data_IF_677845205982
#
_entry.id   IF_677845205982
#
_cell.length_a   1.000
_cell.length_b   1.000
_cell.length_c   1.000
_cell.angle_alpha   90.00
_cell.angle_beta   90.00
_cell.angle_gamma   90.00
#
_symmetry.space_group_name_H-M   'P 1'
#
loop_
_entity.id
_entity.type
_entity.pdbx_description
1 polymer ?
#
# COMPACT_ATOMS: atom_id res chain seq x y z
N UNK A 1 19.73 48.42 -10.09
CA UNK A 1 19.35 47.02 -10.40
C UNK A 1 19.64 46.31 -9.12
N UNK A 2 18.30 45.90 -8.63
CA UNK A 2 18.55 44.68 -7.72
C UNK A 2 17.81 43.27 -8.53
N UNK A 3 18.13 42.70 -7.55
CA UNK A 3 18.06 41.22 -7.83
C UNK A 3 16.47 40.85 -6.86
N UNK A 4 15.36 40.01 -8.28
CA UNK A 4 14.98 38.73 -7.58
C UNK A 4 14.57 37.89 -8.26
N UNK A 5 15.34 36.54 -7.44
CA UNK A 5 15.43 35.50 -7.89
C UNK A 5 13.84 34.93 -7.73
N UNK A 6 13.35 34.24 -8.32
CA UNK A 6 12.12 33.39 -7.96
C UNK A 6 12.22 32.11 -7.42
N UNK A 7 11.53 32.21 -6.54
CA UNK A 7 11.91 30.56 -6.07
C UNK A 7 10.60 29.88 -5.96
N UNK A 8 10.55 28.87 -6.40
CA UNK A 8 9.13 27.81 -6.88
C UNK A 8 8.41 27.41 -5.92
N UNK A 9 7.22 27.33 -5.63
CA UNK A 9 6.39 26.56 -4.34
C UNK A 9 6.54 25.50 -4.16
N UNK A 10 6.73 25.52 -2.93
CA UNK A 10 6.65 24.33 -2.19
C UNK A 10 5.32 23.63 -1.90
N UNK A 11 4.92 22.31 -2.94
CA UNK A 11 3.90 21.77 -2.27
C UNK A 11 3.77 21.06 -1.38
N UNK A 12 3.02 21.36 0.11
CA UNK A 12 3.20 20.65 0.97
C UNK A 12 1.81 19.70 1.12
N UNK A 13 2.49 18.79 1.06
CA UNK A 13 0.77 17.79 1.31
C UNK A 13 0.53 17.67 2.98
N UNK A 14 -0.43 17.76 2.86
CA UNK A 14 -0.96 17.72 4.61
C UNK A 14 -0.97 16.55 5.04
N UNK A 15 -0.56 16.28 6.09
CA UNK A 15 -0.08 14.77 6.95
C UNK A 15 -1.07 13.73 6.87
N UNK A 16 -0.95 12.40 5.88
CA UNK A 16 -1.93 11.29 6.02
C UNK A 16 -1.80 10.54 7.30
N UNK A 17 -0.76 11.01 8.15
CA UNK A 17 -0.34 10.54 9.55
C UNK A 17 -1.80 10.72 10.21
N UNK A 18 -2.63 11.53 10.52
CA UNK A 18 -3.88 11.66 11.01
C UNK A 18 -5.08 10.87 10.83
N UNK A 19 -5.19 10.52 9.75
CA UNK A 19 -6.23 9.84 9.35
C UNK A 19 -6.32 8.19 9.63
N UNK A 20 -5.51 7.96 10.21
CA UNK A 20 -5.14 6.33 10.06
C UNK A 20 -5.57 5.62 11.74
N UNK A 21 -5.79 6.82 12.53
CA UNK A 21 -5.95 6.36 13.80
C UNK A 21 -7.43 6.07 14.04
N UNK A 22 -8.47 6.22 12.72
CA UNK A 22 -10.21 6.15 13.30
C UNK A 22 -10.16 4.94 12.42
N UNK A 23 -9.75 4.41 11.27
CA UNK A 23 -10.01 3.54 9.81
C UNK A 23 -9.24 1.68 10.65
N UNK A 24 -8.27 2.15 11.42
CA UNK A 24 -7.31 0.57 11.59
C UNK A 24 -7.58 -0.16 12.92
N UNK A 25 -8.71 0.55 13.63
CA UNK A 25 -9.48 0.01 14.40
C UNK A 25 -10.95 -0.92 14.29
N UNK A 26 -11.20 -0.83 13.27
CA UNK A 26 -12.63 -1.22 12.57
C UNK A 26 -12.14 -2.76 12.14
N UNK A 27 -10.86 -3.11 11.28
CA UNK A 27 -10.50 -3.94 10.65
C UNK A 27 -9.74 -4.92 11.26
N UNK A 28 -9.39 -4.58 12.54
CA UNK A 28 -9.02 -5.75 14.08
C UNK A 28 -9.78 -6.64 13.91
N UNK A 29 -11.36 -6.49 14.51
CA UNK A 29 -12.54 -7.07 15.01
C UNK A 29 -12.71 -8.60 14.56
N UNK A 30 -11.59 -8.98 13.21
CA UNK A 30 -12.07 -10.51 13.00
C UNK A 30 -11.38 -11.57 13.42
N UNK A 31 -10.43 -11.17 14.81
CA UNK A 31 -10.02 -12.23 15.10
C UNK A 31 -9.93 -11.98 16.52
N UNK A 32 -11.10 -11.41 17.34
CA UNK A 32 -11.61 -11.20 18.83
C UNK A 32 -12.87 -12.47 18.96
N UNK A 33 -12.87 -13.75 18.40
CA UNK A 33 -13.82 -14.61 18.52
C UNK A 33 -13.83 -16.32 18.75
N UNK A 34 -12.59 -16.11 19.63
CA UNK A 34 -12.23 -17.78 20.05
C UNK A 34 -12.75 -17.86 21.86
N UNK A 35 -13.08 -19.20 22.50
CA UNK A 35 -13.14 -19.41 23.42
C UNK A 35 -12.08 -18.88 24.50
N UNK A 36 -12.65 -17.67 25.21
CA UNK A 36 -11.74 -17.60 26.24
C UNK A 36 -11.76 -18.70 27.06
N UNK A 37 -10.63 -19.90 26.86
CA UNK A 37 -10.11 -20.56 28.06
C UNK A 37 -8.40 -19.97 28.12
N UNK A 38 -8.28 -19.86 29.69
CA UNK A 38 -7.28 -19.44 30.39
C UNK A 38 -6.07 -20.12 29.60
N UNK A 39 -5.52 -19.28 29.16
CA UNK A 39 -4.24 -19.07 28.20
C UNK A 39 -3.09 -19.22 29.11
N UNK A 40 -2.41 -20.14 30.09
CA UNK A 40 -1.37 -20.09 30.69
C UNK A 40 0.49 -19.34 29.87
N UNK A 41 0.71 -18.06 30.52
CA UNK A 41 1.44 -17.45 29.61
C UNK A 41 2.72 -18.57 29.49
N UNK A 42 2.86 -18.70 28.22
CA UNK A 42 3.97 -19.57 27.78
C UNK A 42 5.05 -18.52 27.45
N UNK A 43 6.03 -18.70 28.38
CA UNK A 43 7.33 -18.39 28.68
C UNK A 43 8.26 -18.16 27.00
N UNK A 44 9.12 -17.18 26.76
CA UNK A 44 10.22 -17.60 25.23
C UNK A 44 11.03 -19.00 25.53
N UNK A 45 10.70 -19.54 24.94
CA UNK A 45 11.84 -20.40 25.42
C UNK A 45 13.31 -19.62 24.98
N UNK A 46 14.38 -19.15 26.50
CA UNK A 46 15.04 -18.94 26.57
C UNK A 46 16.71 -19.95 26.25
N UNK A 47 17.67 -19.46 25.36
CA UNK A 47 18.90 -20.03 25.47
C UNK A 47 19.66 -20.27 27.01
N UNK A 48 20.29 -21.14 27.14
CA UNK A 48 21.43 -21.44 28.42
C UNK A 48 21.95 -20.54 28.73
N UNK A 49 22.50 -19.24 27.59
CA UNK A 49 23.35 -18.58 28.33
C UNK A 49 22.57 -16.60 28.34
N UNK A 50 21.24 -17.16 28.46
CA UNK A 50 19.87 -15.67 28.26
C UNK A 50 19.87 -14.81 27.60
N UNK A 51 20.56 -15.46 26.14
CA UNK A 51 20.06 -14.57 24.63
C UNK A 51 18.69 -15.41 24.38
N UNK A 52 18.04 -14.08 23.86
CA UNK A 52 16.54 -14.69 23.41
C UNK A 52 16.86 -14.78 21.94
N UNK A 53 15.86 -16.08 21.92
CA UNK A 53 15.94 -16.66 20.59
C UNK A 53 15.01 -15.63 19.30
N UNK A 54 16.15 -15.12 18.98
CA UNK A 54 15.76 -13.72 17.96
C UNK A 54 14.78 -14.76 16.85
N UNK A 55 13.80 -14.54 16.64
CA UNK A 55 12.96 -15.32 15.30
C UNK A 55 13.87 -15.73 14.38
N UNK A 56 14.49 -16.72 13.65
CA UNK A 56 15.37 -16.72 12.45
C UNK A 56 14.27 -16.61 11.45
N UNK A 57 14.90 -15.44 10.67
CA UNK A 57 14.97 -14.92 8.94
C UNK A 57 13.99 -15.89 8.59
N UNK A 58 12.41 -15.02 8.59
CA UNK A 58 11.91 -16.28 7.28
C UNK A 58 12.22 -16.26 5.94
N UNK A 59 12.29 -17.71 5.45
CA UNK A 59 13.05 -17.91 4.17
C UNK A 59 13.15 -16.82 3.26
N UNK A 60 14.63 -16.36 2.36
CA UNK A 60 14.55 -15.62 1.79
C UNK A 60 13.56 -14.95 1.17
N UNK A 61 13.27 -13.88 1.71
CA UNK A 61 12.89 -12.30 1.51
C UNK A 61 13.40 -12.18 0.10
N UNK A 62 13.02 -12.90 -1.40
CA UNK A 62 13.01 -12.15 -2.35
C UNK A 62 11.81 -11.67 -2.98
N UNK A 63 12.14 -10.09 -3.06
CA UNK A 63 11.31 -9.25 -3.71
C UNK A 63 11.33 -9.87 -5.32
N UNK A 64 10.33 -10.19 -5.95
CA UNK A 64 10.31 -10.24 -7.30
C UNK A 64 11.29 -8.97 -8.22
N UNK A 65 12.13 -9.58 -9.02
CA UNK A 65 13.36 -8.60 -9.52
C UNK A 65 12.51 -7.12 -10.20
N UNK A 66 13.09 -6.13 -9.54
CA UNK A 66 12.72 -4.32 -10.16
C UNK A 66 14.68 -4.44 -10.57
N UNK A 67 14.48 -4.08 -11.12
CA UNK A 67 16.08 -3.86 -12.31
C UNK A 67 16.52 -3.26 -11.45
N UNK A 68 18.10 -3.19 -10.36
CA UNK A 68 18.80 -2.64 -9.86
C UNK A 68 19.49 -1.88 -10.40
N UNK A 69 18.48 -0.14 -10.18
CA UNK A 69 19.43 0.95 -10.52
C UNK A 69 18.35 1.93 -10.92
N UNK A 70 18.22 2.74 -10.08
CA UNK A 70 17.93 3.84 -10.16
C UNK A 70 16.84 4.35 -11.09
N UNK A 71 16.29 3.82 -11.65
CA UNK A 71 15.04 3.32 -12.77
C UNK A 71 14.10 3.61 -12.52
N UNK A 72 13.34 4.53 -11.97
CA UNK A 72 11.49 4.90 -11.75
C UNK A 72 10.74 3.88 -11.32
N UNK A 73 9.83 3.89 -10.58
CA UNK A 73 8.68 2.76 -10.28
C UNK A 73 7.63 3.18 -10.88
N UNK A 74 7.48 2.27 -11.99
CA UNK A 74 6.78 2.14 -12.91
C UNK A 74 5.44 0.98 -12.68
N UNK A 75 5.64 0.58 -11.63
CA UNK A 75 5.08 -0.62 -11.61
C UNK A 75 5.15 -1.29 -10.01
N UNK A 76 4.51 -2.44 -9.68
CA UNK A 76 5.06 -3.72 -8.52
C UNK A 76 5.45 -4.96 -9.29
N UNK A 77 6.85 -5.38 -9.03
CA UNK A 77 7.16 -6.12 -9.79
C UNK A 77 6.79 -6.27 -11.78
N UNK A 78 6.40 -6.79 -12.19
CA UNK A 78 6.43 -6.91 -13.53
C UNK A 78 5.02 -6.69 -13.82
N UNK A 79 4.02 -5.86 -13.10
CA UNK A 79 2.59 -5.34 -13.07
C UNK A 79 2.92 -3.84 -13.18
N UNK A 80 2.74 -3.31 -14.18
CA UNK A 80 2.57 -1.58 -14.78
C UNK A 80 1.57 -1.14 -13.06
N UNK A 81 1.95 -0.17 -13.03
CA UNK A 81 0.90 1.01 -12.75
C UNK A 81 -0.20 0.93 -13.73
N UNK A 82 -1.40 1.30 -13.32
CA UNK A 82 -2.62 2.00 -14.30
C UNK A 82 -3.15 0.26 -14.84
N UNK A 83 -2.38 -0.79 -14.71
CA UNK A 83 -3.23 -2.03 -14.75
C UNK A 83 -4.61 -2.36 -14.76
N UNK A 84 -5.74 -2.90 -15.68
CA UNK A 84 -7.03 -3.04 -15.28
C UNK A 84 -6.57 -4.20 -14.20
N UNK A 85 -7.77 -3.94 -13.70
CA UNK A 85 -8.76 -5.08 -12.60
C UNK A 85 -8.39 -6.74 -13.06
N UNK A 86 -8.69 -6.41 -13.71
CA UNK A 86 -9.62 -8.31 -14.61
C UNK A 86 -7.62 -8.84 -15.00
N UNK A 87 -7.34 -7.60 -15.83
CA UNK A 87 -5.72 -8.21 -16.17
C UNK A 87 -4.31 -8.84 -15.31
N UNK A 88 -4.73 -7.74 -14.04
CA UNK A 88 -4.25 -8.00 -12.97
C UNK A 88 -4.48 -9.61 -12.12
N UNK A 89 -5.81 -9.29 -12.29
CA UNK A 89 -6.26 -11.00 -11.48
C UNK A 89 -6.15 -12.14 -12.23
N UNK A 90 -6.33 -11.97 -13.66
CA UNK A 90 -6.07 -12.89 -14.82
C UNK A 90 -4.53 -13.70 -14.78
N UNK A 91 -3.60 -12.62 -14.12
CA UNK A 91 -2.36 -13.20 -14.13
C UNK A 91 -1.60 -13.89 -13.01
N UNK A 92 -2.71 -13.34 -11.68
CA UNK A 92 -2.19 -14.42 -10.85
C UNK A 92 -3.14 -15.69 -11.10
N UNK A 93 -4.55 -15.87 -11.52
CA UNK A 93 -4.69 -17.25 -11.82
C UNK A 93 -3.86 -17.95 -12.59
N UNK A 94 -3.18 -17.62 -13.86
CA UNK A 94 -2.41 -17.86 -14.47
C UNK A 94 -0.94 -17.84 -14.20
N UNK A 95 -0.71 -17.33 -12.97
CA UNK A 95 0.53 -18.01 -12.04
C UNK A 95 -0.02 -19.20 -11.07
N UNK A 96 -0.72 -19.01 -10.51
CA UNK A 96 -1.39 -19.97 -9.50
C UNK A 96 -1.21 -21.33 -9.77
N UNK A 97 -2.02 -21.45 -11.75
CA UNK A 97 -2.07 -22.86 -12.33
C UNK A 97 -0.91 -23.33 -13.16
N UNK A 98 0.39 -22.81 -12.96
CA UNK A 98 1.54 -22.60 -13.95
C UNK A 98 2.24 -24.02 -12.82
N UNK A 99 2.09 -25.57 -13.54
CA UNK A 99 2.99 -26.42 -12.97
C UNK A 99 4.37 -26.75 -12.89
N UNK A 100 5.14 -25.05 -13.14
CA UNK A 100 6.30 -24.74 -13.13
C UNK A 100 6.91 -24.05 -11.99
N UNK A 101 5.83 -23.68 -11.42
CA UNK A 101 6.21 -22.02 -11.00
C UNK A 101 7.28 -22.21 -9.32
N UNK A 102 8.22 -22.16 -9.31
CA UNK A 102 9.26 -22.26 -8.14
C UNK A 102 8.14 -21.67 -6.55
N UNK A 103 7.49 -20.33 -7.05
CA UNK A 103 6.48 -20.00 -5.50
C UNK A 103 5.40 -20.52 -6.02
N UNK A 104 5.04 -20.73 -4.37
CA UNK A 104 3.62 -20.38 -4.03
C UNK A 104 2.47 -19.60 -4.14
N UNK A 105 2.07 -19.65 -5.00
CA UNK A 105 1.22 -17.98 -5.46
C UNK A 105 -0.34 -18.52 -5.11
N UNK A 106 -1.14 -17.87 -4.14
CA UNK A 106 -2.88 -17.95 -3.92
C UNK A 106 -3.27 -16.65 -3.79
N UNK A 107 -4.95 -16.57 -4.57
CA UNK A 107 -5.39 -15.87 -4.13
C UNK A 107 -6.06 -15.82 -2.80
N UNK A 108 -6.08 -15.30 -2.04
CA UNK A 108 -6.84 -15.26 -0.76
C UNK A 108 -8.18 -15.21 -0.67
N UNK A 109 -8.28 -13.48 -1.21
CA UNK A 109 -9.33 -12.90 -1.39
C UNK A 109 -9.45 -11.85 -2.64
N UNK A 110 -10.19 -11.57 -3.62
CA UNK A 110 -10.26 -10.26 -4.81
C UNK A 110 -11.30 -9.97 -4.26
N UNK A 111 -11.89 -8.56 -4.51
CA UNK A 111 -12.73 -7.20 -4.21
C UNK A 111 -13.22 -6.71 -5.40
N UNK A 112 -13.98 -6.88 -6.34
CA UNK A 112 -13.40 -6.33 -7.79
C UNK A 112 -13.89 -4.81 -7.64
N UNK A 113 -12.52 -4.40 -9.11
CA UNK A 113 -11.72 -2.84 -8.37
C UNK A 113 -11.48 -2.26 -7.26
N UNK A 114 -11.22 -3.29 -6.14
CA UNK A 114 -11.15 -2.52 -5.25
C UNK A 114 -9.63 -3.01 -4.56
N UNK A 115 -9.57 -4.43 -4.59
CA UNK A 115 -8.47 -4.84 -4.28
C UNK A 115 -8.25 -6.64 -4.47
N UNK A 116 -6.93 -7.06 -4.47
CA UNK A 116 -6.46 -8.28 -4.85
C UNK A 116 -5.53 -9.02 -3.79
N UNK A 117 -6.11 -9.58 -2.92
CA UNK A 117 -4.95 -9.98 -1.62
C UNK A 117 -4.39 -11.19 -2.29
N UNK A 118 -2.99 -11.32 -2.55
CA UNK A 118 -2.59 -12.46 -2.81
C UNK A 118 -0.99 -13.24 -1.81
N UNK A 119 -0.75 -14.35 -1.51
CA UNK A 119 -0.31 -15.04 -0.81
C UNK A 119 0.62 -15.38 -1.89
N UNK A 120 2.27 -15.51 -1.22
CA UNK A 120 3.31 -15.67 -2.82
C UNK A 120 4.44 -16.16 -1.70
N UNK A 121 4.90 -17.43 -1.39
CA UNK A 121 5.72 -17.89 -0.47
C UNK A 121 5.65 -17.18 0.99
N UNK A 122 4.24 -17.31 1.66
CA UNK A 122 4.03 -16.95 2.74
C UNK A 122 3.90 -15.28 3.33
N UNK A 123 4.36 -14.50 2.04
CA UNK A 123 4.12 -13.14 2.41
C UNK A 123 3.16 -12.52 1.47
N UNK A 124 1.87 -12.02 2.65
CA UNK A 124 0.95 -10.86 1.82
C UNK A 124 1.06 -9.82 1.37
N UNK A 125 0.29 -9.74 -0.01
CA UNK A 125 0.41 -8.78 -1.32
C UNK A 125 -1.01 -8.47 -1.45
N UNK A 126 -1.12 -6.71 -1.13
CA UNK A 126 -2.79 -6.38 -1.49
C UNK A 126 -2.58 -5.56 -2.32
N UNK A 127 -2.84 -5.86 -3.88
CA UNK A 127 -2.87 -4.96 -4.78
C UNK A 127 -4.07 -3.93 -4.67
N UNK A 128 -4.38 -3.02 -3.98
CA UNK A 128 -5.07 -1.80 -4.46
C UNK A 128 -5.59 -0.89 -5.34
N UNK A 129 -7.05 -1.21 -6.40
CA UNK A 129 -7.35 -0.19 -7.50
C UNK A 129 -8.39 0.55 -7.17
N UNK A 130 -8.21 1.79 -8.12
CA UNK A 130 -8.77 2.64 -8.00
C UNK A 130 -9.54 2.72 -9.44
N UNK A 131 -11.05 2.95 -8.73
CA UNK A 131 -12.25 3.23 -9.81
C UNK A 131 -12.97 4.45 -9.24
N UNK A 132 -12.62 5.45 -10.28
CA UNK A 132 -13.26 7.16 -9.98
C UNK A 132 -14.67 7.39 -9.98
N UNK A 133 -15.48 7.33 -8.52
CA UNK A 133 -16.56 7.93 -8.76
C UNK A 133 -17.38 8.14 -9.43
N UNK A 134 -18.58 7.54 -9.59
CA UNK A 134 -19.80 7.82 -10.98
C UNK A 134 -19.67 9.00 -11.25
N UNK A 135 -20.07 9.85 -10.19
CA UNK A 135 -20.55 11.40 -9.89
C UNK A 135 -19.10 12.30 -10.52
N UNK A 136 -18.18 11.78 -9.94
CA UNK A 136 -16.84 12.82 -10.77
C UNK A 136 -17.05 12.06 -12.14
N UNK A 137 -16.74 11.02 -12.02
CA UNK A 137 -16.96 10.19 -13.72
C UNK A 137 -18.07 11.20 -14.26
N UNK A 138 -18.71 11.25 -14.42
CA UNK A 138 -20.24 12.34 -15.02
C UNK A 138 -19.48 13.53 -15.24
N UNK A 139 -18.74 14.31 -14.14
CA UNK A 139 -18.45 15.69 -14.49
C UNK A 139 -17.35 15.64 -15.75
N UNK A 140 -16.68 14.52 -15.75
CA UNK A 140 -15.40 14.93 -17.65
C UNK A 140 -16.64 14.01 -18.42
N UNK A 141 -17.63 13.66 -18.34
CA UNK A 141 -18.50 13.18 -19.62
C UNK A 141 -19.89 12.62 -18.82
N UNK A 142 -20.34 14.19 -19.07
CA UNK A 142 -21.98 14.35 -18.49
C UNK A 142 -23.27 13.21 -19.31
N UNK A 143 -22.62 12.32 -20.55
CA UNK A 143 -23.46 11.61 -20.68
C UNK A 143 -22.87 9.90 -20.49
N UNK A 144 -21.93 9.90 -19.30
CA UNK A 144 -22.02 8.29 -19.03
C UNK A 144 -23.14 8.12 -17.90
N UNK A 145 -23.30 6.76 -19.11
CA UNK A 145 -24.06 5.94 -18.24
C UNK A 145 -23.77 4.64 -17.18
N UNK A 146 -25.26 4.17 -16.26
CA UNK A 146 -24.23 3.84 -15.26
C UNK A 146 -23.93 2.17 -15.78
N UNK A 147 -24.59 1.66 -16.77
CA UNK A 147 -24.16 0.55 -17.46
C UNK A 147 -22.66 0.81 -18.22
N UNK A 148 -22.80 1.63 -18.77
CA UNK A 148 -21.08 1.92 -19.36
C UNK A 148 -20.51 2.20 -17.93
N UNK A 149 -20.59 2.72 -17.29
CA UNK A 149 -19.56 3.01 -15.81
C UNK A 149 -19.03 2.02 -15.17
N UNK A 150 -20.11 0.51 -15.03
CA UNK A 150 -20.20 -0.42 -14.63
C UNK A 150 -19.22 -1.69 -15.29
N UNK A 151 -19.27 -1.14 -16.70
CA UNK A 151 -17.69 -1.52 -17.84
C UNK A 151 -16.36 -0.85 -17.25
N UNK A 152 -16.38 0.20 -16.51
CA UNK A 152 -15.12 0.51 -16.77
C UNK A 152 -14.90 0.07 -15.60
N UNK A 153 -13.09 -0.32 -15.52
CA UNK A 153 -12.28 -1.50 -14.24
C UNK A 153 -11.37 0.22 -13.64
N UNK A 154 -11.47 -1.07 -12.21
CA UNK A 154 -10.08 -0.03 -11.20
C UNK A 154 -9.17 -0.47 -11.58
N UNK A 155 -7.85 0.28 -11.60
CA UNK A 155 -6.54 0.85 -12.06
C UNK A 155 -5.93 0.59 -10.92
N UNK A 156 -4.54 -0.54 -10.72
CA UNK A 156 -3.42 -0.86 -10.04
C UNK A 156 -3.26 0.54 -9.69
N UNK A 157 -3.22 1.08 -8.58
CA UNK A 157 -2.52 2.29 -8.01
C UNK A 157 -1.21 1.96 -7.09
N UNK A 158 -1.61 0.78 -5.86
CA UNK A 158 -0.59 0.68 -4.94
C UNK A 158 -0.61 -0.60 -4.47
N UNK A 159 0.61 -1.12 -4.17
CA UNK A 159 0.12 -2.24 -3.74
C UNK A 159 1.30 -2.11 -1.94
N UNK A 160 0.80 -2.88 -1.17
CA UNK A 160 1.15 -3.12 -0.20
C UNK A 160 1.34 -4.74 0.41
N UNK A 161 2.75 -4.61 0.50
CA UNK A 161 3.29 -5.86 1.55
C UNK A 161 2.96 -6.10 2.92
N UNK A 162 2.60 -7.14 3.21
CA UNK A 162 2.47 -7.48 4.57
C UNK A 162 3.55 -8.46 5.04
N UNK A 163 4.34 -8.39 5.56
CA UNK A 163 5.37 -9.03 6.51
C UNK A 163 4.87 -9.77 7.60
N UNK A 164 5.32 -10.63 8.20
CA UNK A 164 5.28 -11.42 9.76
C UNK A 164 6.54 -11.00 10.27
N UNK A 165 6.51 -9.35 10.66
CA UNK A 165 6.63 -8.56 11.35
C UNK A 165 8.50 -8.69 11.46
N UNK A 166 8.86 -8.50 10.36
CA UNK A 166 10.45 -8.38 9.93
C UNK A 166 11.47 -7.29 10.93
N UNK A 167 12.36 -7.41 11.01
CA UNK A 167 13.60 -6.51 12.07
C UNK A 167 13.86 -4.97 10.54
N UNK A 168 13.51 -3.72 10.73
CA UNK A 168 13.28 -2.84 9.77
C UNK A 168 14.67 -2.68 9.12
N UNK A 169 15.38 -2.80 9.58
CA UNK A 169 17.20 -2.70 9.20
C UNK A 169 17.23 -3.67 7.92
N UNK A 170 17.00 -4.65 8.48
CA UNK A 170 17.20 -6.07 7.34
C UNK A 170 16.10 -5.65 5.77
N UNK A 171 14.96 -5.06 5.87
CA UNK A 171 14.16 -4.90 4.57
C UNK A 171 15.03 -3.29 4.64
N UNK A 172 15.16 -2.51 5.09
CA UNK A 172 15.51 -1.01 4.84
C UNK A 172 17.41 -1.64 3.68
N UNK A 173 17.88 -2.46 4.72
CA UNK A 173 19.17 -2.57 3.23
C UNK A 173 18.94 -3.37 2.28
N UNK A 174 17.40 -4.09 1.98
CA UNK A 174 17.07 -4.57 0.61
C UNK A 174 16.54 -3.80 0.16
N UNK A 175 16.10 -2.46 0.92
CA UNK A 175 15.40 -1.70 -0.27
C UNK A 175 16.10 -0.76 -0.73
N UNK A 176 17.51 -0.21 0.38
CA UNK A 176 18.16 0.53 -0.48
C UNK A 176 19.26 0.06 -1.55
N UNK A 177 19.63 -1.41 -1.48
CA UNK A 177 20.32 -2.03 -2.30
C UNK A 177 19.35 -2.49 -3.91
N UNK A 178 17.97 -2.17 -4.15
CA UNK A 178 17.51 -2.28 -5.06
C UNK A 178 16.96 -0.64 -5.86
N UNK A 179 16.67 0.28 -5.21
CA UNK A 179 16.12 1.48 -5.19
C UNK A 179 17.06 2.40 -4.75
N UNK A 180 18.61 2.38 -3.97
CA UNK A 180 19.65 3.44 -3.49
C UNK A 180 19.04 4.33 -2.03
N UNK A 181 19.59 4.44 -1.66
CA UNK A 181 19.01 5.64 -0.32
C UNK A 181 18.30 6.24 -0.20
N UNK A 182 17.27 6.13 1.12
CA UNK A 182 16.02 6.73 1.21
C UNK A 182 15.94 8.23 0.82
N UNK A 183 14.55 9.00 0.52
CA UNK A 183 15.04 10.31 0.15
C UNK A 183 14.36 11.21 1.60
N UNK A 184 13.64 10.47 2.16
CA UNK A 184 13.41 11.01 3.76
C UNK A 184 12.64 10.10 4.89
N UNK A 185 12.97 10.37 6.04
CA UNK A 185 12.54 9.86 6.68
C UNK A 185 11.58 10.99 7.65
N UNK A 186 10.39 9.92 8.17
CA UNK A 186 9.41 10.06 9.27
C UNK A 186 9.80 9.73 10.93
N UNK A 187 10.58 8.49 10.74
CA UNK A 187 10.91 7.74 11.99
C UNK A 187 11.25 8.82 13.13
N UNK A 188 10.97 8.67 14.10
CA UNK A 188 11.08 9.44 15.38
C UNK A 188 11.74 8.23 16.39
N UNK A 189 12.98 9.04 16.55
CA UNK A 189 14.44 8.28 17.26
C UNK A 189 13.72 7.98 18.87
N UNK A 190 12.76 8.48 19.27
CA UNK A 190 12.25 8.24 20.50
C UNK A 190 11.48 6.84 20.83
N UNK A 191 10.42 7.49 19.65
CA UNK A 191 9.43 6.38 19.40
C UNK A 191 9.59 5.06 18.89
N UNK A 192 10.54 5.05 17.61
CA UNK A 192 10.88 4.14 16.64
C UNK A 192 9.73 3.56 15.81
N UNK A 193 9.04 4.92 15.71
CA UNK A 193 7.46 4.73 14.90
C UNK A 193 7.80 5.85 13.59
N UNK A 194 7.11 5.34 12.51
CA UNK A 194 7.09 6.19 11.70
C UNK A 194 7.21 5.35 10.49
N UNK A 195 7.93 6.43 9.13
CA UNK A 195 8.26 5.64 7.79
C UNK A 195 9.55 6.25 7.19
N UNK A 196 10.14 5.02 6.57
CA UNK A 196 11.13 5.12 5.82
C UNK A 196 10.86 6.02 4.09
N UNK A 197 10.81 6.88 3.67
CA UNK A 197 10.42 7.04 1.86
C UNK A 197 11.40 7.01 1.18
N UNK A 198 11.03 6.22 0.02
CA UNK A 198 11.47 6.39 -1.21
C UNK A 198 10.87 6.90 -2.28
N UNK A 199 11.08 8.85 -3.03
CA UNK A 199 10.80 9.29 -4.00
C UNK A 199 11.48 8.62 -4.83
N UNK A 200 10.67 8.78 -6.06
CA UNK A 200 11.26 7.59 -7.44
C UNK A 200 10.44 8.21 -8.45
N UNK A 201 10.63 8.57 -9.75
CA UNK A 201 9.64 9.05 -10.95
C UNK A 201 8.82 7.89 -10.96
N UNK A 202 7.32 8.17 -11.25
CA UNK A 202 6.64 7.31 -10.82
C UNK A 202 6.10 6.60 -10.04
N UNK A 203 6.61 7.07 -9.01
CA UNK A 203 5.85 6.74 -7.06
C UNK A 203 6.70 7.12 -5.93
N UNK A 204 6.31 6.04 -4.94
CA UNK A 204 7.22 6.19 -3.79
C UNK A 204 6.73 4.94 -2.98
N UNK A 205 7.68 4.92 -2.18
CA UNK A 205 8.25 3.55 -1.41
C UNK A 205 7.44 3.83 -0.24
N UNK A 206 6.80 3.58 0.92
CA UNK A 206 7.14 3.19 2.28
C UNK A 206 7.55 2.43 2.94
N UNK A 207 8.20 2.05 3.86
CA UNK A 207 9.09 1.12 5.07
C UNK A 207 8.11 1.58 5.99
N UNK A 208 7.34 1.20 6.75
CA UNK A 208 6.71 1.38 7.88
C UNK A 208 7.52 1.07 9.20
N UNK A 209 7.69 1.46 10.13
CA UNK A 209 8.56 1.36 11.44
C UNK A 209 7.79 1.20 12.31
N UNK A 210 7.58 0.17 12.92
CA UNK A 210 6.94 -0.22 14.59
C UNK A 210 7.83 -0.94 15.79
N UNK A 211 7.72 -0.30 16.48
CA UNK A 211 8.67 -0.82 18.05
C UNK A 211 8.08 -1.78 18.74
N UNK A 212 9.06 -2.96 18.76
CA UNK A 212 8.57 -3.91 19.66
C UNK A 212 9.74 -4.23 20.54
N UNK A 213 9.60 -4.50 21.90
CA UNK A 213 10.67 -4.77 23.21
C UNK A 213 11.98 -4.05 22.60
N UNK A 214 12.22 -2.72 21.88
CA UNK A 214 12.94 -1.53 21.86
C UNK A 214 13.55 -1.68 20.67
N UNK A 215 12.82 -2.40 19.49
CA UNK A 215 13.61 -3.00 18.66
C UNK A 215 12.53 -2.74 17.38
N UNK A 216 13.14 -1.85 16.26
CA UNK A 216 12.46 -1.31 15.37
C UNK A 216 11.79 -2.56 14.54
N UNK A 217 10.86 -2.62 14.26
CA UNK A 217 10.15 -3.78 13.12
C UNK A 217 9.28 -3.06 12.09
N UNK A 218 9.00 -3.59 10.68
CA UNK A 218 7.94 -3.53 9.57
C UNK A 218 7.86 -4.71 9.53
N UNK A 219 6.33 -4.30 9.67
CA UNK A 219 5.16 -4.95 9.40
C UNK A 219 4.50 -4.67 8.27
N UNK A 220 5.05 -3.72 7.12
CA UNK A 220 4.10 -3.49 5.97
C UNK A 220 5.41 -2.72 5.30
N UNK A 221 5.07 -2.35 4.00
CA UNK A 221 5.60 -1.81 2.52
C UNK A 221 5.09 -1.14 1.93
N UNK A 222 4.61 -0.21 1.53
CA UNK A 222 3.92 0.41 0.69
C UNK A 222 4.49 1.13 -0.56
N UNK A 223 3.92 0.71 -1.79
CA UNK A 223 4.36 1.44 -3.26
C UNK A 223 3.64 1.97 -3.76
N UNK A 224 3.58 3.03 -4.05
CA UNK A 224 2.48 3.67 -4.90
C UNK A 224 2.49 4.07 -6.20
N UNK A 225 1.71 4.68 -6.85
CA UNK A 225 1.90 5.52 -8.45
C UNK A 225 1.85 6.96 -7.86
N UNK A 226 2.39 7.84 -8.55
CA UNK A 226 2.13 9.13 -8.05
C UNK A 226 1.35 9.64 -8.57
N UNK A 227 1.14 9.48 -10.40
CA UNK A 227 0.19 9.87 -11.12
C UNK A 227 -1.17 9.64 -10.99
N UNK A 228 -1.56 8.43 -9.95
CA UNK A 228 -2.61 7.76 -9.55
C UNK A 228 -3.44 8.97 -8.73
N UNK A 229 -2.00 8.65 -7.45
CA UNK A 229 -2.31 9.64 -6.21
C UNK A 229 -2.71 11.05 -6.73
N UNK A 230 -2.09 11.70 -7.56
CA UNK A 230 -2.35 13.25 -7.94
C UNK A 230 -4.00 13.16 -8.59
N UNK A 231 -4.47 12.12 -9.08
CA UNK A 231 -5.58 11.80 -9.77
C UNK A 231 -6.88 11.70 -8.79
N UNK A 232 -6.41 10.74 -7.79
CA UNK A 232 -7.42 10.60 -6.53
C UNK A 232 -7.62 11.76 -5.72
N UNK A 233 -6.42 12.58 -5.49
CA UNK A 233 -6.71 14.06 -4.78
C UNK A 233 -7.63 14.64 -5.62
N UNK A 234 -7.02 14.51 -6.93
CA UNK A 234 -7.91 15.68 -7.53
C UNK A 234 -9.54 15.64 -7.99
N UNK A 235 -9.74 13.97 -7.88
CA UNK A 235 -11.32 13.83 -7.85
C UNK A 235 -12.04 13.85 -6.41
N UNK A 236 -11.49 13.55 -5.36
CA UNK A 236 -12.11 13.73 -3.87
C UNK A 236 -11.89 15.34 -3.86
N UNK A 237 -11.28 16.27 -3.96
CA UNK A 237 -11.83 17.50 -3.88
C UNK A 237 -12.97 17.52 -5.17
N UNK A 238 -12.84 17.30 -6.40
CA UNK A 238 -14.21 17.36 -7.10
C UNK A 238 -15.91 16.38 -6.65
N UNK A 239 -15.62 15.17 -5.72
CA UNK A 239 -16.26 14.50 -5.44
C UNK A 239 -17.18 15.11 -4.46
N UNK A 240 -16.52 16.28 -3.18
CA UNK A 240 -17.10 17.03 -2.84
C UNK A 240 -18.18 17.70 -3.26
N UNK A 241 -17.88 18.52 -4.33
CA UNK A 241 -18.77 19.34 -5.23
C UNK A 241 -19.83 18.90 -5.98
N UNK A 242 -19.08 17.76 -6.80
CA UNK A 242 -20.29 16.53 -7.46
C UNK A 242 -21.87 16.38 -6.73
N UNK A 243 -21.40 15.78 -5.34
CA UNK A 243 -22.11 15.05 -4.17
C UNK A 243 -23.06 16.26 -4.03
N UNK A 244 -22.47 17.75 -3.24
CA UNK A 244 -23.23 18.62 -2.74
C UNK A 244 -24.37 19.10 -4.22
N UNK A 245 -24.06 19.52 -5.09
CA UNK A 245 -24.84 19.40 -6.67
C UNK A 245 -25.79 18.39 -6.74
N UNK A 246 -25.89 17.13 -6.56
CA UNK A 246 -26.88 16.50 -6.61
C UNK A 246 -28.02 16.14 -5.70
N UNK A 247 -27.19 16.43 -4.59
CA UNK A 247 -28.48 16.54 -3.46
C UNK A 247 -29.11 17.52 -3.52
N UNK A 248 -28.37 18.99 -3.78
CA UNK A 248 -28.99 20.54 -4.40
C UNK A 248 -29.81 20.03 -5.37
N UNK A 249 -30.24 19.09 -6.56
CA UNK A 249 -30.35 19.20 -7.44
C UNK A 249 -31.98 18.23 -7.08
N UNK A 250 -31.54 17.08 -5.94
CA UNK A 250 -32.60 16.32 -5.32
C UNK A 250 -34.04 17.37 -4.48
N UNK A 251 -33.34 18.22 -4.09
CA UNK A 251 -34.18 19.19 -3.14
C UNK A 251 -34.99 20.21 -3.71
N UNK A 252 -34.14 20.93 -5.08
CA UNK A 252 -35.26 21.54 -5.82
C UNK A 252 -36.43 21.40 -6.78
N UNK A 253 -35.86 19.88 -6.90
CA UNK A 253 -37.04 19.08 -7.74
C UNK A 253 -38.23 18.54 -7.11
N UNK A 254 -38.68 19.11 -5.83
CA UNK A 254 -39.66 18.53 -5.21
C UNK A 254 -40.76 19.74 -5.67
#
# INVERSE_FOLDING_TARGET
>A
MALYLAIPAMVILPSLVTARDNEANRDLNLYETGPTDSMELAEAPLRDDGEIILAEAPGEFEQPAVDAGNAELNGFADTPWMTNYSAVKKRFQDLATAANTPERIEIVMAVEDRYILVKRNDILYRYNFYKSPLNVAKLNNHQLTEEEYDTMEGRLFHVRVILPFIQSKWIGEKLEKTYGQKTRSTVDEETMRGADIWEKPGGFIFQWFEPYNDIAYSRTIDYMSVDMIKTIMAENEKYFDAEERELLRKLIVN
#
